data_IF_879353368429
#
_entry.id   IF_879353368429
#
_cell.length_a   1.000
_cell.length_b   1.000
_cell.length_c   1.000
_cell.angle_alpha   90.00
_cell.angle_beta   90.00
_cell.angle_gamma   90.00
#
_symmetry.space_group_name_H-M   'P 1'
#
loop_
_entity.id
_entity.type
_entity.pdbx_description
1 polymer ?
#
# COMPACT_ATOMS: atom_id res chain seq x y z
N UNK A 1 -1.02 -4.20 -22.34
CA UNK A 1 -1.22 -5.42 -21.61
C UNK A 1 -2.32 -4.92 -20.81
N UNK A 2 -3.55 -5.26 -20.52
CA UNK A 2 -4.67 -4.72 -19.84
C UNK A 2 -4.44 -4.06 -18.20
N UNK A 3 -3.55 -5.25 -17.59
CA UNK A 3 -3.50 -4.78 -16.42
C UNK A 3 -2.45 -3.40 -16.37
N UNK A 4 -1.61 -3.16 -17.25
CA UNK A 4 -1.54 -1.88 -17.00
C UNK A 4 -1.98 -0.47 -17.02
N UNK A 5 -3.02 -1.00 -17.76
CA UNK A 5 -3.86 0.53 -18.40
C UNK A 5 -4.91 0.18 -17.31
N UNK A 6 -5.54 -0.70 -16.72
CA UNK A 6 -6.17 -0.51 -15.38
C UNK A 6 -5.46 0.04 -14.29
N UNK A 7 -4.04 -0.05 -13.96
CA UNK A 7 -3.95 0.65 -13.14
C UNK A 7 -3.42 1.71 -13.07
N UNK A 8 -2.98 2.47 -14.67
CA UNK A 8 -2.74 3.89 -14.44
C UNK A 8 -4.15 4.10 -14.41
N UNK A 9 -5.66 4.22 -14.86
CA UNK A 9 -6.79 4.40 -14.66
C UNK A 9 -6.97 4.73 -12.74
N UNK A 10 -5.83 3.85 -12.15
CA UNK A 10 -6.87 3.72 -10.79
C UNK A 10 -5.49 4.08 -9.56
N UNK A 11 -4.20 3.90 -10.26
CA UNK A 11 -2.70 4.19 -9.14
C UNK A 11 -2.12 4.10 -9.58
N UNK A 12 -1.08 5.31 -9.18
CA UNK A 12 0.00 6.34 -9.79
C UNK A 12 1.36 4.97 -9.54
N UNK A 13 1.28 4.25 -9.09
CA UNK A 13 2.50 2.81 -8.74
C UNK A 13 2.51 2.28 -10.08
N UNK A 14 1.72 1.66 -10.65
CA UNK A 14 1.25 1.35 -11.93
C UNK A 14 1.81 -0.50 -11.44
N UNK A 15 1.72 -0.91 -9.83
CA UNK A 15 1.88 -1.89 -9.67
C UNK A 15 0.70 -2.10 -8.71
N UNK A 16 0.17 -3.81 -8.85
CA UNK A 16 -0.80 -4.32 -7.69
C UNK A 16 0.08 -4.51 -6.47
N UNK A 17 -0.44 -4.02 -5.38
CA UNK A 17 -0.54 -4.42 -4.17
C UNK A 17 -0.73 -5.64 -4.29
N UNK A 18 0.46 -6.69 -3.59
CA UNK A 18 -0.10 -8.36 -3.09
C UNK A 18 -0.57 -8.30 -2.00
N UNK A 19 -0.69 -9.26 -1.23
CA UNK A 19 -1.27 -10.04 -0.24
C UNK A 19 0.14 -10.05 0.66
N UNK A 20 1.19 -10.66 -0.23
CA UNK A 20 2.74 -10.58 0.51
C UNK A 20 3.25 -9.03 1.22
N UNK A 21 3.16 -8.24 0.03
CA UNK A 21 3.51 -6.71 0.68
C UNK A 21 2.31 -6.52 1.67
N UNK A 22 1.20 -6.49 1.61
CA UNK A 22 0.30 -6.59 2.88
C UNK A 22 0.88 -6.69 4.23
N UNK A 23 1.09 -8.16 4.16
CA UNK A 23 1.76 -8.79 5.13
C UNK A 23 2.55 -7.82 6.17
N UNK A 24 3.68 -7.65 4.76
CA UNK A 24 5.01 -6.85 5.24
C UNK A 24 5.46 -5.71 5.64
N UNK A 25 3.91 -4.68 5.39
CA UNK A 25 3.69 -3.90 5.96
C UNK A 25 2.61 -3.88 7.83
N UNK A 26 2.14 -4.89 7.84
CA UNK A 26 1.73 -5.34 9.02
C UNK A 26 2.60 -5.46 9.91
N UNK A 27 3.61 -6.59 9.71
CA UNK A 27 5.07 -7.24 10.15
C UNK A 27 5.93 -5.81 10.32
N UNK A 28 6.26 -4.51 10.24
CA UNK A 28 6.77 -3.71 10.55
C UNK A 28 5.71 -2.97 11.33
N UNK A 29 4.25 -2.74 10.85
CA UNK A 29 3.65 -2.24 12.23
C UNK A 29 3.82 -2.91 13.48
N UNK A 30 4.02 -4.29 13.73
CA UNK A 30 4.20 -4.76 14.41
C UNK A 30 5.55 -4.73 15.28
N UNK A 31 6.49 -4.35 14.69
CA UNK A 31 8.04 -4.02 15.22
C UNK A 31 7.94 -2.88 15.80
N UNK A 32 8.93 -2.69 16.81
CA UNK A 32 9.73 -1.61 17.48
C UNK A 32 9.67 -0.57 16.86
N UNK A 33 10.32 -0.57 15.69
CA UNK A 33 10.66 0.62 14.51
C UNK A 33 8.73 1.74 14.23
N UNK A 34 7.79 0.81 15.14
CA UNK A 34 6.72 1.54 14.71
C UNK A 34 6.08 1.87 15.46
N UNK A 35 6.82 1.89 16.72
CA UNK A 35 5.79 1.87 18.31
C UNK A 35 5.02 3.16 18.67
N UNK A 36 5.47 3.82 18.04
CA UNK A 36 4.83 5.39 17.76
C UNK A 36 3.82 6.16 17.73
N UNK A 37 3.33 4.81 15.55
CA UNK A 37 2.56 4.81 15.03
C UNK A 37 0.99 4.03 15.49
N UNK A 38 0.06 5.21 15.95
CA UNK A 38 -1.13 4.31 16.67
C UNK A 38 -2.08 6.01 16.34
N UNK A 39 -3.78 5.20 16.30
CA UNK A 39 -4.68 5.80 15.84
C UNK A 39 -4.78 6.34 14.43
N UNK A 40 -4.07 5.94 13.26
CA UNK A 40 -3.79 6.65 12.39
C UNK A 40 -4.27 5.62 11.45
N UNK A 41 -5.04 5.92 10.15
CA UNK A 41 -5.60 5.13 8.82
C UNK A 41 -4.07 5.23 8.22
N UNK A 42 -3.10 4.61 7.63
CA UNK A 42 -1.98 4.48 7.02
C UNK A 42 -2.36 3.91 5.71
N UNK A 43 -2.25 4.38 4.66
CA UNK A 43 -2.51 3.86 3.40
C UNK A 43 -1.63 3.13 2.22
N UNK A 44 -2.03 2.07 1.70
CA UNK A 44 -0.80 1.11 1.25
C UNK A 44 -1.57 0.15 0.00
N UNK A 45 -2.48 1.81 -0.81
CA UNK A 45 -3.21 1.29 -2.16
C UNK A 45 -2.26 1.81 -3.43
N UNK A 46 -1.00 1.83 -3.26
CA UNK A 46 -0.89 1.95 -4.81
C UNK A 46 -1.10 3.54 -5.22
N UNK A 47 -1.55 4.69 -4.13
CA UNK A 47 -1.53 6.29 -4.34
C UNK A 47 -3.31 6.39 -4.77
N UNK A 48 -4.04 5.34 -4.91
CA UNK A 48 -5.60 5.20 -5.15
C UNK A 48 -5.80 6.57 -4.73
N UNK A 49 -5.55 6.79 -3.08
CA UNK A 49 -6.82 7.47 -2.44
C UNK A 49 -6.43 9.30 -2.67
N UNK A 50 -4.66 9.43 -3.15
CA UNK A 50 -3.80 10.45 -2.65
C UNK A 50 -4.05 11.17 -4.38
N UNK A 51 -4.52 10.30 -5.52
CA UNK A 51 -4.68 11.20 -6.99
C UNK A 51 -6.04 12.32 -7.41
#
# INVERSE_FOLDING_TARGET
DESKTLLAEKQPMLEFTTPAKIGAFVVFLCSDGASTITGAALSIDGGWVAQ
#
